data_IF_316848314330
#
_entry.id   IF_316848314330
#
_cell.length_a   1.000
_cell.length_b   1.000
_cell.length_c   1.000
_cell.angle_alpha   90.00
_cell.angle_beta   90.00
_cell.angle_gamma   90.00
#
_symmetry.space_group_name_H-M   'P 1'
#
loop_
_entity.id
_entity.type
_entity.pdbx_description
1 polymer ?
#
# COMPACT_ATOMS: atom_id res chain seq x y z
N UNK A 1 -31.20 9.34 -86.48
CA UNK A 1 -30.47 8.98 -85.18
C UNK A 1 -29.80 10.66 -85.18
N UNK A 2 -30.41 11.30 -83.78
CA UNK A 2 -29.95 12.06 -82.93
C UNK A 2 -28.55 12.08 -82.25
N UNK A 3 -27.40 12.48 -82.61
CA UNK A 3 -26.23 12.14 -81.63
C UNK A 3 -26.06 13.44 -80.38
N UNK A 4 -26.47 12.62 -79.43
CA UNK A 4 -26.67 13.80 -78.23
C UNK A 4 -25.23 14.31 -77.92
N UNK A 5 -24.15 14.54 -78.52
CA UNK A 5 -22.44 14.92 -77.91
C UNK A 5 -22.69 16.13 -79.18
N UNK A 6 -23.33 16.20 -80.24
CA UNK A 6 -22.87 17.12 -81.22
C UNK A 6 -24.25 18.27 -81.40
N UNK A 7 -23.17 19.37 -81.20
CA UNK A 7 -24.51 20.55 -81.01
C UNK A 7 -25.07 20.82 -82.30
N UNK A 8 -26.74 21.28 -82.32
CA UNK A 8 -27.50 21.65 -83.67
C UNK A 8 -26.76 22.77 -84.48
N UNK A 9 -26.41 22.61 -85.63
CA UNK A 9 -25.93 24.45 -86.08
C UNK A 9 -26.58 25.02 -86.17
N UNK A 10 -27.61 25.20 -85.80
CA UNK A 10 -28.34 26.27 -85.86
C UNK A 10 -28.57 26.81 -84.40
N UNK A 11 -28.35 25.55 -83.07
CA UNK A 11 -27.80 26.29 -81.39
C UNK A 11 -26.69 27.04 -81.66
N UNK A 12 -25.44 26.59 -82.67
CA UNK A 12 -24.43 27.47 -82.59
C UNK A 12 -24.25 29.12 -83.49
N UNK A 13 -25.03 29.13 -84.05
CA UNK A 13 -26.02 30.75 -84.45
C UNK A 13 -26.58 31.78 -83.61
N UNK A 14 -27.14 31.02 -82.50
CA UNK A 14 -27.60 31.88 -81.40
C UNK A 14 -27.13 32.05 -80.33
N UNK A 15 -26.20 33.05 -79.93
CA UNK A 15 -25.41 33.52 -78.52
C UNK A 15 -26.51 32.96 -77.45
N UNK A 16 -25.95 31.39 -76.94
CA UNK A 16 -26.30 31.19 -75.82
C UNK A 16 -26.12 32.01 -74.57
N UNK A 17 -25.77 33.42 -74.89
CA UNK A 17 -25.27 34.24 -73.56
C UNK A 17 -26.82 35.25 -72.86
N UNK A 18 -26.75 34.65 -71.78
CA UNK A 18 -26.87 35.45 -70.61
C UNK A 18 -27.72 36.82 -71.16
N UNK A 19 -29.36 36.32 -70.75
CA UNK A 19 -30.20 37.38 -70.28
C UNK A 19 -29.88 38.42 -69.16
N UNK A 20 -29.72 40.01 -69.94
CA UNK A 20 -29.58 40.75 -68.81
C UNK A 20 -30.24 40.74 -67.37
N UNK A 21 -31.29 39.84 -67.90
CA UNK A 21 -31.71 40.12 -65.91
C UNK A 21 -31.67 38.17 -65.50
N UNK A 22 -31.01 37.30 -66.43
CA UNK A 22 -30.31 36.46 -65.67
C UNK A 22 -28.83 36.60 -65.16
N UNK A 23 -28.87 36.49 -63.76
CA UNK A 23 -27.37 36.23 -63.13
C UNK A 23 -27.17 34.95 -63.18
N UNK A 24 -25.77 34.40 -63.89
CA UNK A 24 -25.37 33.39 -63.28
C UNK A 24 -24.60 33.22 -61.42
N UNK A 25 -25.35 32.10 -60.97
CA UNK A 25 -24.78 32.28 -60.05
C UNK A 25 -23.05 32.04 -60.03
N UNK A 26 -22.36 33.17 -59.26
CA UNK A 26 -20.92 33.08 -59.63
C UNK A 26 -20.25 32.62 -58.49
N UNK A 27 -19.21 31.73 -58.18
CA UNK A 27 -18.65 30.84 -58.00
C UNK A 27 -17.84 31.88 -56.70
N UNK A 28 -18.58 31.98 -55.57
CA UNK A 28 -17.96 32.58 -54.48
C UNK A 28 -16.47 31.94 -53.92
N UNK A 29 -15.38 32.99 -54.54
CA UNK A 29 -13.99 33.04 -54.00
C UNK A 29 -13.77 33.05 -52.55
N UNK A 30 -13.12 32.00 -51.79
CA UNK A 30 -12.64 31.99 -50.50
C UNK A 30 -11.82 34.03 -50.29
N UNK A 31 -12.03 34.16 -48.92
CA UNK A 31 -11.58 35.56 -48.50
C UNK A 31 -9.45 35.23 -48.66
N UNK A 32 -9.21 35.62 -48.49
CA UNK A 32 -7.43 35.67 -48.39
C UNK A 32 -7.24 35.45 -47.09
N UNK A 33 -8.16 35.91 -46.13
CA UNK A 33 -8.19 35.26 -45.07
C UNK A 33 -8.52 33.81 -44.20
N UNK A 34 -8.40 33.17 -45.57
CA UNK A 34 -9.09 31.74 -45.27
C UNK A 34 -7.76 31.15 -44.94
N UNK A 35 -8.03 30.29 -43.48
CA UNK A 35 -7.34 29.39 -43.15
C UNK A 35 -8.04 28.02 -43.21
N UNK A 36 -7.05 27.13 -44.21
CA UNK A 36 -8.07 25.80 -44.58
C UNK A 36 -7.33 24.97 -43.04
N UNK A 37 -8.12 24.38 -42.13
CA UNK A 37 -7.97 23.41 -41.14
C UNK A 37 -7.96 22.32 -41.49
N UNK A 38 -6.91 21.57 -41.05
CA UNK A 38 -6.71 19.76 -41.56
C UNK A 38 -8.51 19.28 -41.45
N UNK A 39 -9.01 18.89 -42.14
CA UNK A 39 -10.30 18.27 -42.25
C UNK A 39 -9.57 16.55 -41.13
N UNK A 40 -8.26 16.16 -40.83
CA UNK A 40 -8.20 15.03 -39.90
C UNK A 40 -8.94 15.48 -38.41
N UNK A 41 -9.27 14.89 -38.24
CA UNK A 41 -10.05 15.00 -36.86
C UNK A 41 -8.55 14.57 -36.18
N UNK A 42 -8.24 15.63 -34.87
CA UNK A 42 -7.56 15.35 -33.54
C UNK A 42 -7.73 14.07 -33.19
N UNK A 43 -5.91 13.60 -32.99
CA UNK A 43 -6.11 12.08 -32.47
C UNK A 43 -6.82 11.90 -31.33
N UNK A 44 -7.94 10.92 -31.14
CA UNK A 44 -8.93 10.52 -30.36
C UNK A 44 -8.08 10.67 -29.21
N UNK A 45 -8.39 10.60 -27.74
CA UNK A 45 -7.87 10.29 -26.89
C UNK A 45 -8.07 8.78 -26.41
N UNK A 46 -8.82 7.91 -27.30
CA UNK A 46 -8.26 6.92 -26.81
C UNK A 46 -7.78 6.11 -27.52
N UNK A 47 -7.26 6.79 -28.43
CA UNK A 47 -6.00 5.99 -29.60
C UNK A 47 -4.34 6.53 -29.34
N UNK A 48 -4.12 5.76 -28.33
CA UNK A 48 -2.80 5.98 -27.68
C UNK A 48 -1.96 5.63 -29.46
N UNK A 49 -0.78 6.14 -29.54
CA UNK A 49 -0.52 5.74 -30.41
C UNK A 49 0.34 4.76 -30.89
N UNK A 50 0.40 3.97 -29.48
CA UNK A 50 1.30 2.71 -29.72
C UNK A 50 0.66 1.45 -29.08
N UNK A 51 -0.93 1.81 -29.08
CA UNK A 51 -1.69 0.53 -28.84
C UNK A 51 -1.68 0.04 -27.51
N UNK A 52 -0.77 1.18 -26.97
CA UNK A 52 -1.02 1.22 -25.27
C UNK A 52 -2.68 1.59 -24.37
N UNK A 53 -2.59 0.99 -23.58
CA UNK A 53 -4.32 1.34 -23.10
C UNK A 53 -4.25 3.36 -22.77
N UNK A 54 -5.30 4.01 -23.32
CA UNK A 54 -5.23 5.09 -22.84
C UNK A 54 -5.25 5.56 -21.65
N UNK A 55 -4.51 6.65 -21.08
CA UNK A 55 -4.01 6.93 -19.60
C UNK A 55 -4.76 7.59 -19.39
N UNK A 56 -6.00 7.58 -18.83
CA UNK A 56 -6.93 8.72 -18.03
C UNK A 56 -6.70 9.33 -16.82
N UNK A 57 -6.08 9.01 -16.38
CA UNK A 57 -5.78 9.96 -15.16
C UNK A 57 -3.75 10.35 -15.01
N UNK A 58 -4.19 11.44 -14.60
CA UNK A 58 -2.84 12.32 -14.99
C UNK A 58 -2.86 12.84 -13.22
N UNK A 59 -1.95 12.83 -12.58
CA UNK A 59 -1.21 13.21 -11.22
C UNK A 59 -0.64 14.60 -11.48
N UNK A 60 -1.15 15.28 -10.78
CA UNK A 60 -0.45 16.80 -10.23
C UNK A 60 1.30 16.64 -10.46
N UNK A 61 1.59 15.59 -10.13
CA UNK A 61 3.44 15.01 -9.90
C UNK A 61 3.79 14.81 -11.42
N UNK A 62 2.94 14.71 -12.39
CA UNK A 62 2.97 14.45 -13.98
C UNK A 62 2.83 13.09 -14.29
N UNK A 63 2.44 12.13 -13.33
CA UNK A 63 2.20 10.78 -13.63
C UNK A 63 1.23 10.60 -14.23
N UNK A 64 1.16 9.91 -15.39
CA UNK A 64 -0.38 8.95 -16.21
C UNK A 64 0.07 8.16 -16.25
N UNK A 65 -1.37 7.54 -16.04
CA UNK A 65 -1.74 6.21 -15.55
C UNK A 65 -3.40 5.57 -16.38
N UNK A 66 -3.29 4.74 -16.41
CA UNK A 66 -4.49 3.35 -16.70
C UNK A 66 -5.27 3.57 -15.36
N UNK A 67 -6.61 3.44 -15.16
CA UNK A 67 -7.24 3.20 -13.74
C UNK A 67 -6.86 1.41 -13.63
N UNK A 68 -6.89 0.94 -14.53
CA UNK A 68 -6.57 -0.75 -14.12
C UNK A 68 -5.22 -0.49 -13.43
N UNK A 69 -3.81 0.02 -14.00
CA UNK A 69 -2.78 -0.27 -13.80
C UNK A 69 -2.94 0.65 -11.96
N UNK A 70 -3.48 1.36 -11.92
CA UNK A 70 -4.05 2.32 -10.38
C UNK A 70 -4.76 1.29 -9.07
N UNK A 71 -5.51 0.42 -9.55
CA UNK A 71 -6.01 -0.54 -8.93
C UNK A 71 -5.23 -1.99 -8.58
N UNK A 72 -4.31 -2.18 -10.29
CA UNK A 72 -3.37 -3.03 -9.86
C UNK A 72 -2.21 -2.70 -8.44
N UNK A 73 -1.43 -1.60 -8.79
CA UNK A 73 -1.22 -0.98 -7.68
C UNK A 73 -1.25 -1.20 -6.13
N UNK A 74 -2.31 -0.69 -6.30
CA UNK A 74 -3.48 -0.56 -4.75
C UNK A 74 -3.39 -1.60 -4.53
N UNK A 75 -3.42 -3.14 -5.24
CA UNK A 75 -3.62 -4.51 -4.63
C UNK A 75 -2.36 -4.67 -4.43
N UNK A 76 -1.01 -4.93 -5.17
CA UNK A 76 0.26 -5.17 -4.71
C UNK A 76 0.40 -4.36 -3.23
N UNK A 77 0.24 -3.06 -2.93
CA UNK A 77 0.74 -2.79 -1.97
C UNK A 77 -0.54 -2.98 -0.72
N UNK A 78 -1.65 -3.67 -0.98
CA UNK A 78 -2.35 -4.20 -0.12
C UNK A 78 -1.51 -5.31 0.31
N UNK A 79 -1.13 -6.85 -0.75
CA UNK A 79 -0.34 -7.87 -0.24
C UNK A 79 0.52 -7.76 0.23
N UNK A 80 1.44 -6.90 -0.31
CA UNK A 80 2.77 -6.00 0.72
C UNK A 80 2.38 -5.97 2.05
N UNK A 81 1.63 -5.20 2.58
CA UNK A 81 1.10 -4.62 3.96
C UNK A 81 0.54 -5.50 4.50
N UNK A 82 -0.12 -6.83 3.74
CA UNK A 82 -0.86 -7.73 4.77
C UNK A 82 0.59 -9.02 5.16
N UNK A 83 1.55 -8.68 3.97
CA UNK A 83 2.71 -9.30 3.81
C UNK A 83 3.45 -9.26 5.68
N UNK A 84 3.72 -8.25 5.30
CA UNK A 84 4.43 -7.56 6.50
C UNK A 84 3.87 -7.18 7.74
N UNK A 85 2.32 -7.39 7.89
CA UNK A 85 1.71 -7.56 9.18
C UNK A 85 2.06 -9.40 9.28
N UNK A 86 2.18 -9.99 8.49
CA UNK A 86 1.66 -11.32 8.75
C UNK A 86 3.37 -12.19 9.32
N UNK A 87 4.36 -11.39 8.83
CA UNK A 87 5.91 -12.23 9.11
C UNK A 87 6.16 -11.29 10.30
N UNK A 88 5.66 -9.81 10.92
CA UNK A 88 6.14 -9.11 11.35
C UNK A 88 5.22 -10.37 12.98
N UNK A 89 3.93 -10.36 12.88
CA UNK A 89 3.35 -11.30 13.93
C UNK A 89 3.92 -12.86 13.99
N UNK A 90 4.88 -13.44 12.57
CA UNK A 90 5.35 -14.77 13.16
C UNK A 90 6.63 -14.70 13.73
N UNK A 91 7.50 -13.09 13.54
CA UNK A 91 8.13 -13.30 14.25
C UNK A 91 8.04 -12.99 15.59
N UNK A 92 7.22 -11.87 15.86
CA UNK A 92 7.00 -12.24 17.30
C UNK A 92 6.59 -13.45 17.63
N UNK A 93 5.46 -14.37 17.69
CA UNK A 93 5.36 -15.70 17.77
C UNK A 93 6.51 -16.47 18.21
N UNK A 94 7.38 -16.51 17.22
CA UNK A 94 8.84 -17.51 17.22
C UNK A 94 9.53 -16.81 18.28
N UNK A 95 9.41 -15.44 18.47
CA UNK A 95 10.91 -14.97 19.72
C UNK A 95 9.91 -15.19 21.18
N UNK A 96 8.68 -15.28 20.89
CA UNK A 96 7.67 -15.65 22.62
C UNK A 96 8.22 -17.51 22.48
N UNK A 97 7.56 -18.34 21.64
CA UNK A 97 8.45 -19.36 21.90
C UNK A 97 9.51 -19.40 22.10
N UNK A 98 10.87 -18.65 21.48
CA UNK A 98 12.16 -19.08 22.00
C UNK A 98 12.43 -18.79 23.25
N UNK A 99 11.76 -18.22 24.14
CA UNK A 99 11.76 -17.67 25.91
C UNK A 99 11.12 -18.60 26.28
N UNK A 100 9.84 -19.08 25.66
CA UNK A 100 9.50 -20.25 26.42
C UNK A 100 10.16 -21.17 26.53
N UNK A 101 10.89 -21.96 25.87
CA UNK A 101 12.03 -22.83 25.26
C UNK A 101 13.07 -22.88 26.21
N UNK A 102 13.62 -21.65 26.33
CA UNK A 102 14.79 -21.06 26.88
C UNK A 102 14.20 -21.04 28.18
N UNK A 103 13.30 -20.70 29.15
CA UNK A 103 12.71 -20.66 30.34
C UNK A 103 12.74 -21.99 30.80
N UNK A 104 11.57 -22.66 29.98
CA UNK A 104 11.81 -23.98 30.17
C UNK A 104 13.18 -25.14 30.08
N UNK A 105 13.99 -25.22 29.05
CA UNK A 105 15.44 -25.63 29.75
C UNK A 105 15.92 -25.18 30.47
N UNK A 106 16.26 -24.07 31.12
CA UNK A 106 16.88 -23.23 32.44
C UNK A 106 15.90 -24.39 33.80
N UNK A 107 14.70 -24.13 33.45
CA UNK A 107 13.77 -24.83 34.37
C UNK A 107 14.13 -26.30 34.52
N UNK A 108 14.44 -27.11 33.30
CA UNK A 108 14.49 -28.39 33.72
C UNK A 108 15.81 -28.64 34.28
N UNK A 109 16.85 -27.47 33.69
CA UNK A 109 18.42 -27.86 34.50
C UNK A 109 18.35 -27.67 35.54
N UNK A 110 17.48 -26.32 36.35
CA UNK A 110 17.54 -26.44 37.60
C UNK A 110 17.12 -27.83 38.58
N UNK A 111 15.76 -28.22 38.06
CA UNK A 111 14.63 -29.03 38.52
C UNK A 111 14.86 -30.34 37.12
N UNK A 112 15.96 -31.56 37.24
CA UNK A 112 15.80 -32.05 36.64
C UNK A 112 14.26 -33.49 36.80
N UNK A 113 13.57 -34.07 35.60
CA UNK A 113 12.80 -34.77 35.92
C UNK A 113 11.63 -34.47 36.87
N UNK A 114 11.49 -33.59 37.92
CA UNK A 114 10.62 -32.81 38.62
C UNK A 114 9.46 -31.81 37.85
N UNK A 115 9.85 -31.48 36.72
CA UNK A 115 9.31 -30.83 36.08
C UNK A 115 8.16 -31.48 34.91
N UNK A 116 8.45 -32.80 34.52
CA UNK A 116 7.77 -33.73 33.55
C UNK A 116 7.16 -34.67 34.28
N UNK A 117 7.27 -35.02 35.43
CA UNK A 117 6.50 -36.05 36.51
C UNK A 117 5.10 -35.53 36.42
N UNK A 118 4.21 -35.88 36.87
CA UNK A 118 2.96 -36.04 37.37
C UNK A 118 3.14 -35.85 38.85
N UNK A 119 3.76 -36.79 39.16
CA UNK A 119 3.84 -37.68 40.58
C UNK A 119 4.48 -36.11 41.49
N UNK A 120 3.81 -35.72 42.54
CA UNK A 120 4.74 -34.08 43.12
C UNK A 120 4.96 -34.95 44.46
N UNK A 121 5.86 -34.47 45.41
CA UNK A 121 6.08 -34.69 46.63
C UNK A 121 4.70 -34.43 47.62
N UNK A 122 4.26 -35.21 48.47
CA UNK A 122 3.18 -35.20 48.97
C UNK A 122 3.25 -33.90 49.95
N UNK A 123 2.64 -32.85 50.18
CA UNK A 123 2.69 -31.64 51.05
C UNK A 123 1.40 -32.39 52.35
N UNK A 124 1.73 -32.14 53.72
CA UNK A 124 1.22 -32.31 54.72
C UNK A 124 0.18 -31.66 54.86
N UNK A 125 -1.29 -32.03 54.50
CA UNK A 125 -2.83 -31.12 54.60
C UNK A 125 -2.72 -31.32 56.18
N UNK A 126 -2.33 -29.65 56.70
CA UNK A 126 -2.65 -29.52 57.72
C UNK A 126 -4.41 -30.02 58.36
N UNK A 127 -4.74 -30.88 58.70
CA UNK A 127 -5.58 -31.28 59.61
C UNK A 127 -6.74 -30.08 60.41
N UNK A 128 -7.26 -29.27 59.62
CA UNK A 128 -8.08 -28.06 60.36
C UNK A 128 -8.04 -26.85 59.68
N UNK A 129 -7.36 -26.97 58.48
CA UNK A 129 -7.35 -25.19 57.87
C UNK A 129 -8.05 -25.11 56.70
N UNK A 130 -9.47 -25.20 56.72
CA UNK A 130 -10.28 -24.01 55.51
C UNK A 130 -9.71 -22.34 55.98
N UNK A 131 -8.72 -22.00 55.72
CA UNK A 131 -8.75 -20.42 56.16
C UNK A 131 -7.49 -19.84 55.17
N UNK A 132 -7.77 -19.11 54.51
CA UNK A 132 -6.56 -18.11 53.96
C UNK A 132 -5.22 -17.80 54.10
N UNK A 133 -4.37 -18.01 53.32
CA UNK A 133 -2.98 -17.93 52.92
C UNK A 133 -2.75 -16.04 53.68
N UNK A 134 -2.20 -16.02 54.78
CA UNK A 134 -1.26 -15.18 55.44
C UNK A 134 0.00 -15.34 55.67
N UNK A 135 1.13 -14.35 55.26
CA UNK A 135 2.23 -15.04 55.53
C UNK A 135 2.81 -14.67 57.02
N UNK A 136 3.63 -15.44 57.33
CA UNK A 136 4.15 -15.57 59.04
C UNK A 136 5.48 -15.67 58.33
N UNK A 137 5.99 -14.58 58.13
CA UNK A 137 7.59 -14.56 58.26
C UNK A 137 7.90 -12.44 57.72
N UNK A 138 6.87 -12.05 58.82
CA UNK A 138 7.29 -10.55 59.64
C UNK A 138 7.49 -10.68 61.12
N UNK A 139 8.57 -11.51 61.33
CA UNK A 139 9.08 -10.41 62.72
C UNK A 139 10.67 -11.08 63.16
N UNK A 140 11.31 -10.16 62.96
CA UNK A 140 12.61 -10.10 64.36
C UNK A 140 13.56 -9.57 63.71
N UNK A 141 13.74 -8.43 63.41
CA UNK A 141 15.53 -7.87 63.60
C UNK A 141 16.38 -8.53 64.94
N UNK A 142 17.61 -9.11 64.05
CA UNK A 142 18.25 -9.86 64.91
C UNK A 142 19.48 -9.35 64.32
N UNK A 143 20.32 -8.33 64.61
CA UNK A 143 21.81 -7.66 64.55
C UNK A 143 22.62 -9.28 63.90
N UNK A 144 23.03 -9.39 62.40
CA UNK A 144 24.56 -10.19 62.09
C UNK A 144 25.18 -9.90 61.75
N UNK A 145 26.08 -9.11 61.75
CA UNK A 145 26.89 -8.42 61.01
C UNK A 145 27.83 -9.29 60.17
N UNK A 146 27.17 -9.79 58.95
CA UNK A 146 27.97 -10.44 57.71
C UNK A 146 28.85 -9.22 56.94
N UNK A 147 29.98 -9.66 56.33
CA UNK A 147 30.65 -8.56 55.38
C UNK A 147 30.10 -8.50 54.15
N UNK A 148 29.74 -7.11 53.64
CA UNK A 148 29.12 -6.69 52.57
C UNK A 148 29.38 -7.53 51.76
N UNK A 149 28.63 -8.00 51.01
CA UNK A 149 28.45 -8.55 49.62
C UNK A 149 27.67 -6.87 48.95
N UNK A 150 28.26 -6.05 48.60
CA UNK A 150 27.90 -4.46 48.17
C UNK A 150 26.50 -4.79 47.27
N UNK A 151 25.64 -4.07 47.43
CA UNK A 151 24.36 -4.49 46.70
C UNK A 151 24.54 -4.06 45.30
N UNK A 152 24.48 -5.13 44.50
CA UNK A 152 25.00 -5.25 42.89
C UNK A 152 24.64 -3.54 42.07
N UNK A 153 25.39 -2.97 41.56
CA UNK A 153 25.68 -1.56 41.57
C UNK A 153 25.26 -1.95 39.98
N UNK A 154 25.15 -2.81 39.30
CA UNK A 154 24.46 -3.08 38.33
C UNK A 154 23.02 -2.64 37.69
N UNK A 155 22.22 -2.24 38.71
CA UNK A 155 21.02 -1.97 38.33
C UNK A 155 21.26 0.06 38.16
N UNK A 156 21.75 0.51 39.26
CA UNK A 156 22.30 2.02 38.93
C UNK A 156 22.71 2.16 38.08
N UNK A 157 24.27 1.29 37.31
CA UNK A 157 24.60 1.42 36.06
C UNK A 157 23.53 1.61 34.55
N UNK A 158 22.46 0.69 35.08
CA UNK A 158 21.44 0.54 34.17
C UNK A 158 20.74 2.21 34.29
N UNK A 159 20.41 2.21 34.88
CA UNK A 159 19.57 3.57 35.21
C UNK A 159 20.34 4.65 35.46
N UNK A 160 21.84 5.07 35.19
CA UNK A 160 22.88 6.16 34.70
C UNK A 160 22.28 6.10 33.06
N UNK A 161 22.58 4.97 32.66
CA UNK A 161 23.09 4.54 31.28
C UNK A 161 21.51 4.92 30.47
N UNK A 162 20.37 4.85 31.12
CA UNK A 162 18.52 4.81 30.25
C UNK A 162 18.10 5.78 30.84
N UNK A 163 18.70 6.35 31.93
CA UNK A 163 17.58 7.40 32.61
C UNK A 163 17.62 8.53 32.35
N UNK A 164 18.90 8.44 31.38
CA UNK A 164 18.53 10.38 30.34
C UNK A 164 18.06 10.57 29.41
N UNK A 165 17.00 9.21 28.86
CA UNK A 165 16.16 8.94 27.68
C UNK A 165 14.71 9.97 28.26
N UNK A 166 15.45 11.21 28.52
CA UNK A 166 13.70 12.15 28.37
C UNK A 166 13.37 12.32 26.95
N UNK A 167 12.58 11.46 26.41
CA UNK A 167 11.44 11.26 25.63
C UNK A 167 10.61 12.60 25.39
N UNK A 168 10.44 13.63 25.20
CA UNK A 168 9.91 14.55 24.78
C UNK A 168 8.92 14.99 23.34
#
# INVERSE_FOLDING_TARGET
MFDAHKPHPLLAQIPLTVSPFLSMPTAVTLPYSFRQVPTSLPPSVLDAPNGDKPKYITSSSGHTAHPDDVIASCKALQDHLTKSHEDGKKAIAEWEQSIKDRELAEKRRKAPGWLDMDEKILEPVKAGSTAQKQGLLDDEASQVVAPAMSPNREGEELDRAFGSLGIK
#
